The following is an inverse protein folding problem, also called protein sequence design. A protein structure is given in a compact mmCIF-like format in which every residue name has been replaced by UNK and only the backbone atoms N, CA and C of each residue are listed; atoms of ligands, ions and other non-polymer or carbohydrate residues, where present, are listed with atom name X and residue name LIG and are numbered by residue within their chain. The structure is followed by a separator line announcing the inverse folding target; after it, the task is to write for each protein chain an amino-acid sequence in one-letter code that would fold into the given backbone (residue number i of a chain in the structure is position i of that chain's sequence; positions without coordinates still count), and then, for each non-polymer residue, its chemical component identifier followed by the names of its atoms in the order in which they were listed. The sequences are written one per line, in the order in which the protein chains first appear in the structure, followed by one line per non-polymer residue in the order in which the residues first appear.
data_IF_234589954193
#
_entry.id   IF_234589954193
#
_cell.length_a   1.000
_cell.length_b   1.000
_cell.length_c   1.000
_cell.angle_alpha   90.00
_cell.angle_beta   90.00
_cell.angle_gamma   90.00
#
_symmetry.space_group_name_H-M   'P 1'
#
loop_
_entity.id
_entity.type
_entity.pdbx_description
1 polymer ?
#
# COMPACT_ATOMS: atom_id res chain seq x y z
N UNK A 1 22.28 14.91 -13.08
CA UNK A 1 21.18 14.90 -13.40
C UNK A 1 20.36 15.19 -12.11
N UNK A 2 19.79 16.58 -11.96
CA UNK A 2 19.42 16.35 -11.05
C UNK A 2 17.21 15.75 -10.76
N UNK A 3 17.24 14.84 -10.12
CA UNK A 3 16.24 14.25 -10.48
C UNK A 3 14.73 14.73 -9.81
N UNK A 4 14.43 15.19 -10.28
CA UNK A 4 13.12 16.14 -10.18
C UNK A 4 11.76 16.38 -9.45
N UNK A 5 12.00 14.17 -9.94
CA UNK A 5 10.66 13.72 -9.80
C UNK A 5 10.31 13.50 -8.32
N UNK A 6 11.02 13.02 -7.36
CA UNK A 6 10.96 12.34 -6.16
C UNK A 6 9.89 13.42 -5.09
N UNK A 7 9.77 14.90 -5.30
CA UNK A 7 8.93 15.70 -4.12
C UNK A 7 7.90 15.31 -4.69
N UNK A 8 7.12 14.82 -5.86
CA UNK A 8 5.83 14.41 -6.36
C UNK A 8 5.71 13.08 -5.80
N UNK A 9 6.06 11.92 -5.57
CA UNK A 9 6.07 10.76 -4.69
C UNK A 9 5.43 11.23 -4.05
N UNK A 10 6.25 12.01 -2.88
CA UNK A 10 5.96 12.71 -1.46
C UNK A 10 4.84 13.20 -1.23
N UNK A 11 4.78 14.75 -2.00
CA UNK A 11 3.20 14.97 -2.33
C UNK A 11 2.02 14.08 -2.41
N UNK A 12 2.09 12.90 -3.55
CA UNK A 12 1.34 11.75 -3.50
C UNK A 12 0.97 10.83 -2.74
N UNK A 13 1.88 10.64 -1.84
CA UNK A 13 1.39 9.46 -0.93
C UNK A 13 0.93 10.46 0.53
N UNK A 14 1.44 11.54 0.55
CA UNK A 14 0.55 12.34 1.71
C UNK A 14 -0.84 12.79 1.07
N UNK A 15 -1.35 13.18 -0.10
CA UNK A 15 -2.48 12.84 -0.55
C UNK A 15 -3.43 12.47 -0.56
N UNK A 16 -2.36 11.13 -0.65
CA UNK A 16 -3.42 9.75 -0.92
C UNK A 16 -3.63 9.13 0.85
N UNK A 17 -2.74 9.81 1.53
CA UNK A 17 -3.24 9.46 3.34
C UNK A 17 -4.11 10.38 3.62
N UNK A 18 -4.17 11.55 3.58
CA UNK A 18 -5.03 12.65 3.59
C UNK A 18 -6.16 12.40 3.13
N UNK A 19 -6.61 11.76 1.49
CA UNK A 19 -7.80 11.53 0.74
C UNK A 19 -8.33 10.42 1.99
N UNK A 20 -7.26 8.94 2.36
CA UNK A 20 -7.93 8.16 3.02
C UNK A 20 -8.36 8.17 4.39
N UNK A 21 -7.67 9.28 5.34
CA UNK A 21 -8.05 10.44 6.29
C UNK A 21 -9.30 10.90 6.59
N UNK A 22 -9.62 11.68 5.49
CA UNK A 22 -10.77 12.27 5.17
C UNK A 22 -12.11 11.64 5.01
N UNK A 23 -11.70 10.43 4.24
CA UNK A 23 -12.61 9.60 4.32
C UNK A 23 -12.91 8.70 5.33
N UNK A 24 -11.91 8.16 6.32
CA UNK A 24 -12.48 7.47 7.52
C UNK A 24 -13.25 8.22 8.46
N UNK A 25 -12.73 9.99 8.65
CA UNK A 25 -13.53 10.47 9.37
C UNK A 25 -14.87 11.25 9.08
N UNK A 26 -14.92 11.50 8.04
CA UNK A 26 -16.32 11.54 6.99
C UNK A 26 -17.37 10.18 7.24
N UNK A 27 -16.92 9.03 7.14
CA UNK A 27 -17.63 8.25 7.64
C UNK A 27 -17.67 7.71 9.18
N UNK A 28 -16.55 7.78 10.09
CA UNK A 28 -16.99 7.89 11.55
C UNK A 28 -18.08 9.50 11.86
N UNK A 29 -18.11 10.43 11.47
CA UNK A 29 -18.31 11.47 11.95
C UNK A 29 -20.24 11.78 11.57
N UNK A 30 -20.31 11.02 10.55
CA UNK A 30 -22.17 10.52 9.69
C UNK A 30 -22.62 9.69 10.46
N UNK A 31 -21.91 8.18 10.79
CA UNK A 31 -22.28 6.90 11.19
C UNK A 31 -22.82 6.79 12.92
N UNK A 32 -24.23 6.68 13.37
CA UNK A 32 -24.25 6.52 14.81
C UNK A 32 -23.11 5.31 14.99
N UNK A 33 -22.87 4.60 14.47
CA UNK A 33 -22.44 3.22 14.86
C UNK A 33 -21.21 2.96 14.37
N UNK A 34 -19.82 3.06 15.03
CA UNK A 34 -18.90 2.56 13.94
C UNK A 34 -18.46 1.43 13.87
N UNK A 35 -19.37 1.13 13.06
CA UNK A 35 -18.47 -0.70 12.46
C UNK A 35 -18.91 -0.51 11.32
N UNK A 36 -17.85 -0.83 10.62
CA UNK A 36 -17.44 -1.17 9.11
C UNK A 36 -18.24 -2.39 8.18
N UNK A 37 -19.25 -2.94 9.60
CA UNK A 37 -20.82 -3.72 8.92
C UNK A 37 -20.93 -2.50 7.89
N UNK A 38 -21.23 -3.36 6.61
CA UNK A 38 -21.11 -2.98 5.50
C UNK A 38 -22.58 -1.80 5.08
N UNK A 39 -21.49 -0.74 4.83
CA UNK A 39 -21.33 0.87 4.84
C UNK A 39 -22.83 0.57 3.76
N UNK A 40 -23.12 0.07 2.44
CA UNK A 40 -23.79 0.24 1.34
C UNK A 40 -24.77 -0.07 1.59
N UNK A 41 -25.35 -1.39 2.92
CA UNK A 41 -26.93 -1.38 3.35
C UNK A 41 -27.12 -0.81 4.69
N UNK A 42 -26.38 -0.57 5.27
CA UNK A 42 -26.75 -0.06 6.92
C UNK A 42 -26.38 1.45 6.95
N UNK A 43 -25.58 2.32 5.89
CA UNK A 43 -25.96 3.92 6.45
C UNK A 43 -26.18 4.32 5.05
N UNK A 44 -27.05 5.62 5.06
CA UNK A 44 -27.81 6.34 3.81
C UNK A 44 -27.00 6.66 2.68
N UNK A 45 -25.49 6.53 3.18
CA UNK A 45 -24.11 7.31 1.85
C UNK A 45 -23.67 5.89 1.46
N UNK A 46 -23.85 4.64 1.71
CA UNK A 46 -23.00 3.44 1.49
C UNK A 46 -22.59 3.11 0.16
N UNK A 47 -23.58 3.65 -0.67
CA UNK A 47 -22.89 3.23 -2.06
C UNK A 47 -22.06 4.78 -2.40
N UNK A 48 -22.42 6.19 -2.04
CA UNK A 48 -21.17 6.87 -2.46
C UNK A 48 -20.18 6.62 -1.31
N UNK A 49 -20.11 6.05 -0.72
CA UNK A 49 -18.78 5.49 0.33
C UNK A 49 -17.96 4.21 -0.79
N UNK A 50 -18.88 3.73 -1.46
CA UNK A 50 -18.29 2.09 -2.13
C UNK A 50 -17.61 3.31 -3.82
N UNK A 51 -18.37 4.08 -3.70
CA UNK A 51 -18.27 5.10 -5.34
C UNK A 51 -16.08 5.75 -4.87
N UNK A 52 -16.56 6.70 -3.65
CA UNK A 52 -15.26 7.15 -3.49
C UNK A 52 -14.07 6.45 -2.90
N UNK A 53 -14.68 5.01 -2.62
CA UNK A 53 -13.48 3.76 -2.40
C UNK A 53 -12.70 3.32 -3.72
N UNK A 54 -14.02 3.11 -4.66
CA UNK A 54 -13.44 2.93 -6.10
C UNK A 54 -12.61 3.74 -6.44
N UNK A 55 -12.82 5.00 -6.66
CA UNK A 55 -12.08 6.06 -7.06
C UNK A 55 -10.83 6.62 -5.97
N UNK A 56 -10.56 6.09 -5.09
CA UNK A 56 -9.68 5.93 -4.03
C UNK A 56 -8.54 4.91 -5.16
N UNK A 57 -9.24 3.48 -5.13
CA UNK A 57 -8.54 2.46 -5.67
C UNK A 57 -7.82 2.87 -7.15
N UNK A 58 -8.55 3.42 -8.05
CA UNK A 58 -7.90 3.65 -9.19
C UNK A 58 -7.03 5.16 -8.90
N UNK A 59 -7.00 5.55 -8.46
CA UNK A 59 -6.29 6.68 -8.15
C UNK A 59 -4.70 5.81 -7.05
N UNK A 60 -4.65 5.21 -6.41
CA UNK A 60 -3.73 4.13 -6.40
C UNK A 60 -3.16 3.70 -7.05
N UNK A 61 -3.72 2.92 -8.17
CA UNK A 61 -3.25 2.07 -9.40
C UNK A 61 -2.63 3.01 -9.89
N UNK A 62 -2.61 4.42 -10.47
CA UNK A 62 -2.41 5.05 -11.42
C UNK A 62 -1.29 5.39 -11.33
N UNK A 63 -0.94 5.85 -9.59
CA UNK A 63 -0.22 6.18 -9.06
C UNK A 63 1.26 5.00 -8.87
N UNK A 64 0.97 3.44 -8.92
CA UNK A 64 1.59 2.68 -8.54
C UNK A 64 2.58 2.44 -10.74
N UNK A 65 1.84 3.28 -10.90
CA UNK A 65 2.57 3.16 -12.62
C UNK A 65 3.59 4.23 -12.59
N UNK A 66 3.57 5.20 -12.23
CA UNK A 66 4.39 6.51 -11.78
C UNK A 66 5.82 6.05 -10.77
N UNK A 67 5.98 4.98 -9.97
CA UNK A 67 6.86 4.84 -9.30
C UNK A 67 7.96 3.64 -10.27
N UNK A 68 7.78 3.51 -11.41
CA UNK A 68 8.90 2.64 -12.48
C UNK A 68 9.92 3.57 -12.84
N UNK A 69 10.22 4.70 -11.86
CA UNK A 69 11.45 5.56 -12.40
C UNK A 69 11.87 5.72 -11.52
N UNK A 70 12.50 5.14 -10.43
CA UNK A 70 13.17 5.31 -9.79
C UNK A 70 14.80 4.54 -10.01
N UNK A 71 15.96 5.63 -9.70
CA UNK A 71 17.15 5.48 -10.13
C UNK A 71 17.79 4.50 -8.71
N UNK A 72 18.83 3.17 -8.91
CA UNK A 72 19.01 2.72 -8.38
C UNK A 72 19.92 2.50 -7.43
N UNK A 73 20.25 2.09 -6.66
CA UNK A 73 21.67 3.04 -5.91
C UNK A 73 22.09 1.64 -5.73
N UNK A 74 24.03 1.80 -6.58
CA UNK A 74 24.48 0.51 -6.67
C UNK A 74 25.63 0.50 -5.60
N UNK A 75 25.52 -0.82 -4.83
CA UNK A 75 26.13 -0.83 -4.04
C UNK A 75 26.41 -2.92 -3.92
N UNK A 76 28.19 -3.47 -3.98
CA UNK A 76 28.57 -4.55 -4.36
C UNK A 76 27.97 -5.13 -2.75
N UNK A 77 27.09 -5.64 -2.74
CA UNK A 77 26.72 -6.55 -1.69
C UNK A 77 26.04 -7.92 -2.36
N UNK A 78 26.84 -8.75 -0.96
CA UNK A 78 26.84 -10.56 -1.58
C UNK A 78 25.33 -10.47 -0.50
N UNK A 79 24.45 -10.09 -0.07
CA UNK A 79 23.15 -10.39 0.45
C UNK A 79 22.38 -9.15 0.36
N UNK A 80 21.12 -9.73 0.50
CA UNK A 80 19.67 -8.20 0.78
C UNK A 80 19.44 -7.21 2.10
N UNK A 81 19.76 -7.96 3.11
CA UNK A 81 19.94 -6.98 4.26
C UNK A 81 21.18 -6.84 4.60
N UNK A 82 22.62 -7.27 4.02
CA UNK A 82 23.38 -5.83 3.97
C UNK A 82 23.73 -5.40 2.72
N UNK A 83 22.85 -5.20 1.66
CA UNK A 83 22.47 -3.97 1.20
C UNK A 83 21.95 -2.86 1.57
N UNK A 84 20.49 -3.70 2.64
CA UNK A 84 19.93 -3.14 3.97
C UNK A 84 20.26 -2.00 4.39
N UNK A 85 21.22 -2.42 5.14
CA UNK A 85 21.93 -1.88 5.93
C UNK A 85 22.70 -0.53 5.80
N UNK A 86 23.57 -1.58 4.70
CA UNK A 86 24.31 -0.23 3.70
C UNK A 86 23.85 0.72 3.25
N UNK A 87 22.52 0.88 2.81
CA UNK A 87 21.55 2.03 2.25
C UNK A 87 21.13 2.61 3.49
N UNK A 88 20.61 2.23 4.49
CA UNK A 88 20.35 2.86 5.49
C UNK A 88 21.70 3.33 6.39
N UNK A 89 22.79 2.91 6.41
CA UNK A 89 23.98 4.00 6.95
C UNK A 89 24.73 4.85 5.79
N UNK A 90 23.68 5.08 4.59
CA UNK A 90 24.69 5.88 3.69
C UNK A 90 23.69 6.82 3.19
N UNK A 91 23.34 7.57 4.22
CA UNK A 91 22.45 9.19 4.59
C UNK A 91 21.50 9.09 2.90
N UNK A 92 21.20 7.61 2.66
CA UNK A 92 20.13 7.75 1.27
C UNK A 92 18.96 8.13 2.07
N UNK A 93 18.57 9.07 2.87
CA UNK A 93 16.97 9.60 3.37
C UNK A 93 15.75 9.04 2.33
N UNK A 94 16.08 10.06 1.11
CA UNK A 94 15.41 9.78 -0.24
C UNK A 94 15.16 8.24 -0.12
N UNK A 95 16.05 7.71 -0.27
CA UNK A 95 16.37 5.83 -0.49
C UNK A 95 14.46 5.20 0.39
N UNK A 96 14.90 5.56 1.42
CA UNK A 96 13.89 4.96 2.81
C UNK A 96 12.56 5.71 2.11
N UNK A 97 12.48 6.98 1.82
CA UNK A 97 11.19 7.68 2.07
C UNK A 97 10.23 6.95 0.48
N UNK A 98 11.21 6.75 -0.34
CA UNK A 98 10.73 6.09 -1.51
C UNK A 98 10.47 4.52 -1.18
N UNK A 99 10.46 3.70 -0.45
CA UNK A 99 10.68 2.82 -0.42
C UNK A 99 9.12 2.44 0.38
N UNK A 100 9.57 2.87 1.95
CA UNK A 100 8.29 3.17 2.57
C UNK A 100 6.78 3.51 2.01
N UNK A 101 7.29 4.76 1.35
CA UNK A 101 5.83 5.44 0.19
C UNK A 101 5.49 3.87 -1.03
N UNK A 102 6.37 3.46 -1.52
CA UNK A 102 6.09 2.12 -2.25
C UNK A 102 5.50 0.98 -2.03
N UNK A 103 5.91 0.62 -0.50
CA UNK A 103 5.16 -0.27 0.53
C UNK A 103 3.58 0.66 0.73
N UNK A 104 3.17 1.54 1.30
CA UNK A 104 2.68 1.95 1.58
C UNK A 104 1.32 2.14 0.63
N UNK A 105 1.74 2.15 -0.40
CA UNK A 105 0.37 2.26 -2.25
C UNK A 105 -0.20 1.27 -2.17
N UNK A 106 1.24 -0.05 -2.08
CA UNK A 106 0.84 -1.82 -2.48
C UNK A 106 0.00 -1.95 -1.28
N UNK A 107 -0.07 -1.96 -0.28
CA UNK A 107 -0.55 -2.03 1.10
C UNK A 107 -1.90 -2.10 1.04
N UNK A 108 -2.02 -0.72 0.52
CA UNK A 108 -3.07 0.11 0.87
C UNK A 108 -4.00 -0.15 -0.61
N UNK A 109 -3.57 -0.82 -1.67
CA UNK A 109 -3.97 -0.67 -3.04
C UNK A 109 -4.68 -2.34 -2.50
N UNK A 110 -4.07 -3.16 -1.86
CA UNK A 110 -4.13 -5.35 -1.07
C UNK A 110 -5.52 -4.68 -0.85
N UNK A 111 -5.22 -4.05 0.76
CA UNK A 111 -5.87 -3.96 1.80
C UNK A 111 -7.65 -3.24 0.76
N UNK A 112 -7.66 -2.39 0.50
CA UNK A 112 -8.83 -1.58 -0.17
C UNK A 112 -8.93 -2.82 -1.78
N UNK A 113 -8.56 -3.33 -2.06
CA UNK A 113 -9.12 -4.28 -2.96
C UNK A 113 -9.91 -5.74 -2.33
N UNK A 114 -9.69 -5.87 -0.93
CA UNK A 114 -10.17 -6.90 0.32
C UNK A 114 -11.67 -6.43 0.86
N UNK A 115 -11.42 -5.49 1.02
CA UNK A 115 -12.61 -4.18 1.43
C UNK A 115 -13.87 -4.38 0.33
N UNK A 116 -13.13 -4.56 -0.63
CA UNK A 116 -14.15 -3.62 -2.18
C UNK A 116 -15.09 -5.04 -2.01
N UNK A 117 -14.26 -6.10 -2.30
CA UNK A 117 -14.56 -7.70 -2.49
C UNK A 117 -15.79 -8.14 -1.31
N UNK A 118 -14.80 -8.18 0.24
CA UNK A 118 -16.02 -8.22 1.34
C UNK A 118 -17.43 -7.26 1.08
N UNK A 119 -16.96 -6.10 0.86
CA UNK A 119 -18.45 -5.19 0.68
C UNK A 119 -19.90 -5.72 -0.32
N UNK A 120 -18.69 -6.57 -1.36
CA UNK A 120 -19.56 -7.46 -3.03
C UNK A 120 -19.82 -8.58 -2.15
N UNK A 121 -19.57 -9.31 -1.49
CA UNK A 121 -19.95 -10.26 -1.26
C UNK A 121 -20.91 -10.60 0.10
N UNK A 122 -21.03 -9.24 0.91
CA UNK A 122 -22.00 -9.41 1.76
C UNK A 122 -22.69 -8.72 1.02
N UNK A 123 -22.99 -7.62 0.14
CA UNK A 123 -24.42 -7.56 -0.29
C UNK A 123 -24.76 -8.78 -1.12
N UNK A 124 -23.78 -9.66 -1.35
CA UNK A 124 -24.44 -10.56 -2.56
C UNK A 124 -25.42 -11.86 -1.49
N UNK A 125 -24.44 -11.88 -0.58
CA UNK A 125 -24.67 -13.08 0.31
C UNK A 125 -24.75 -12.77 2.40
N UNK A 126 -25.62 -11.94 2.31
CA UNK A 126 -25.49 -11.63 3.50
C UNK A 126 -25.86 -12.26 4.76
N UNK A 127 -27.09 -13.17 4.71
CA UNK A 127 -27.30 -14.51 5.68
C UNK A 127 -25.59 -15.43 5.88
N UNK A 128 -25.13 -15.78 4.65
CA UNK A 128 -23.72 -16.75 4.39
C UNK A 128 -22.35 -15.88 4.88
N UNK A 129 -22.34 -14.48 4.67
CA UNK A 129 -21.29 -13.71 5.25
C UNK A 129 -21.23 -13.43 6.87
N UNK A 130 -22.49 -13.29 7.57
CA UNK A 130 -22.69 -13.13 8.63
C UNK A 130 -22.55 -14.25 9.82
N UNK A 131 -22.81 -15.91 9.34
CA UNK A 131 -22.18 -17.21 9.81
C UNK A 131 -21.30 -17.78 9.40
N UNK A 132 -20.15 -16.71 8.73
CA UNK A 132 -18.79 -17.41 8.27
C UNK A 132 -17.89 -17.20 9.43
N UNK A 133 -17.10 -18.22 9.48
CA UNK A 133 -15.76 -17.78 10.38
C UNK A 133 -15.22 -16.68 10.45
N UNK A 134 -15.01 -16.30 8.60
CA UNK A 134 -14.18 -15.03 8.97
C UNK A 134 -14.69 -13.92 9.09
N UNK A 135 -16.06 -13.87 9.69
CA UNK A 135 -16.99 -12.77 10.32
C UNK A 135 -16.85 -12.26 11.97
N UNK A 136 -16.98 -13.97 12.36
CA UNK A 136 -16.59 -14.13 13.74
C UNK A 136 -15.24 -13.71 13.82
N UNK A 137 -14.13 -13.96 13.22
CA UNK A 137 -12.72 -13.05 13.49
C UNK A 137 -12.53 -11.77 12.97
N UNK A 138 -13.37 -11.34 12.63
CA UNK A 138 -13.12 -10.14 12.13
C UNK A 138 -13.91 -8.81 13.02
N UNK A 139 -15.23 -8.92 13.71
CA UNK A 139 -15.50 -8.94 15.11
C UNK A 139 -14.56 -8.74 15.97
N UNK A 140 -13.98 -9.40 16.28
CA UNK A 140 -12.90 -9.23 17.19
C UNK A 140 -11.62 -8.02 17.06
N UNK A 141 -11.54 -7.67 15.73
CA UNK A 141 -10.66 -6.62 15.67
C UNK A 141 -11.32 -5.38 15.93
N UNK A 142 -10.27 -4.13 16.93
CA UNK A 142 -11.04 -2.76 16.64
C UNK A 142 -12.19 -2.03 15.88
N UNK A 143 -12.87 -1.83 16.00
CA UNK A 143 -13.81 -1.22 14.81
C UNK A 143 -14.32 -2.13 13.64
N UNK A 144 -14.35 -3.72 13.89
CA UNK A 144 -13.83 -4.68 12.93
C UNK A 144 -13.33 -4.38 12.03
N UNK A 145 -11.94 -3.59 11.91
CA UNK A 145 -10.99 -2.83 10.72
C UNK A 145 -9.66 -3.71 10.56
N UNK A 146 -10.36 -5.44 10.46
CA UNK A 146 -9.22 -6.33 9.73
C UNK A 146 -8.33 -5.56 8.75
N UNK A 147 -8.96 -5.10 7.92
CA UNK A 147 -8.08 -4.27 6.71
C UNK A 147 -6.73 -3.54 7.08
N UNK A 148 -6.94 -2.90 8.32
CA UNK A 148 -5.96 -2.21 9.24
C UNK A 148 -4.68 -3.45 9.53
N UNK A 149 -5.28 -4.22 10.36
CA UNK A 149 -4.02 -4.69 10.38
C UNK A 149 -3.51 -5.94 9.52
N UNK A 150 -4.43 -5.69 8.55
CA UNK A 150 -3.91 -6.58 7.48
C UNK A 150 -3.01 -5.99 6.46
N UNK A 151 -3.34 -4.32 6.15
CA UNK A 151 -2.56 -3.15 5.61
C UNK A 151 -1.36 -3.36 6.31
N UNK A 152 -0.97 -3.13 7.71
CA UNK A 152 -0.06 -2.63 8.03
C UNK A 152 1.02 -4.20 8.03
N UNK A 153 0.11 -5.43 8.36
CA UNK A 153 1.33 -6.69 7.79
C UNK A 153 1.84 -6.86 6.73
N UNK A 154 0.98 -6.59 5.53
CA UNK A 154 1.20 -6.31 4.20
C UNK A 154 2.42 -5.36 3.45
N UNK A 155 2.21 -3.93 4.38
CA UNK A 155 3.44 -2.66 4.18
C UNK A 155 4.40 -3.50 4.76
N UNK A 156 4.74 -4.10 5.34
CA UNK A 156 6.13 -5.14 6.15
C UNK A 156 6.65 -5.83 5.06
N UNK A 157 5.76 -6.59 4.60
CA UNK A 157 6.27 -7.59 3.38
C UNK A 157 6.29 -6.72 1.97
N UNK A 158 5.60 -6.04 1.32
CA UNK A 158 6.09 -4.93 0.66
C UNK A 158 7.15 -4.19 0.85
N UNK A 159 7.73 -3.46 1.85
CA UNK A 159 8.47 -2.89 2.34
C UNK A 159 10.25 -3.89 1.99
N UNK A 160 10.12 -5.20 2.64
CA UNK A 160 10.97 -5.69 2.87
C UNK A 160 11.30 -6.61 1.02
N UNK A 161 10.39 -6.83 0.47
CA UNK A 161 10.26 -6.89 -1.01
C UNK A 161 10.43 -6.28 -1.57
N UNK A 162 10.59 -4.95 -1.61
CA UNK A 162 11.09 -3.97 -2.19
C UNK A 162 12.76 -3.95 -2.19
N UNK A 163 13.27 -3.85 -0.83
CA UNK A 163 14.51 -3.87 -0.87
C UNK A 163 15.34 -5.22 -1.40
N UNK A 164 14.40 -6.25 -1.80
CA UNK A 164 14.99 -7.68 -2.54
C UNK A 164 14.74 -7.14 -4.10
N UNK A 165 14.08 -6.93 -4.12
CA UNK A 165 13.91 -6.35 -5.67
C UNK A 165 15.19 -5.49 -6.38
N UNK A 166 15.23 -4.53 -5.45
CA UNK A 166 16.42 -3.73 -5.41
C UNK A 166 17.56 -3.98 -5.50
N UNK A 167 17.55 -4.49 -4.69
CA UNK A 167 19.34 -5.23 -4.29
C UNK A 167 19.23 -6.59 -5.65
N UNK A 168 18.44 -6.94 -6.35
CA UNK A 168 18.29 -7.72 -7.21
C UNK A 168 18.92 -6.59 -8.62
N UNK A 169 18.35 -5.73 -8.89
CA UNK A 169 18.45 -4.99 -9.74
C UNK A 169 19.85 -4.36 -9.96
N UNK A 170 20.39 -3.87 -8.72
CA UNK A 170 21.85 -3.35 -8.61
C UNK A 170 22.68 -4.38 -9.16
N UNK A 171 22.72 -5.68 -8.39
CA UNK A 171 23.32 -6.98 -8.92
C UNK A 171 23.29 -7.23 -10.71
N UNK A 172 22.03 -7.16 -11.17
CA UNK A 172 21.98 -6.97 -13.00
C UNK A 172 22.71 -6.05 -13.48
N UNK A 173 22.11 -4.40 -12.84
CA UNK A 173 23.11 -3.38 -13.32
C UNK A 173 24.55 -3.63 -13.43
N UNK A 174 25.05 -4.15 -12.50
CA UNK A 174 27.22 -4.14 -11.77
C UNK A 174 27.28 -5.39 -13.00
N UNK A 175 26.32 -6.51 -13.09
CA UNK A 175 26.92 -7.61 -14.38
C UNK A 175 26.84 -6.89 -15.98
N UNK A 176 26.08 -6.00 -15.94
CA UNK A 176 25.78 -5.65 -17.21
C UNK A 176 27.00 -4.24 -17.34
N UNK A 177 27.83 -3.97 -16.75
CA UNK A 177 28.92 -2.97 -16.55
C UNK A 177 30.01 -3.03 -17.17
N UNK A 178 30.16 -4.85 -15.73
CA UNK A 178 31.23 -5.39 -16.26
C UNK A 178 31.98 -6.25 -17.50
N UNK A 179 30.22 -6.87 -18.07
CA UNK A 179 30.18 -7.21 -19.42
C UNK A 179 30.80 -6.39 -20.67
N UNK A 180 30.73 -5.14 -20.43
CA UNK A 180 30.31 -3.89 -21.46
C UNK A 180 31.93 -3.78 -21.34
N UNK A 181 32.41 -4.02 -20.23
CA UNK A 181 33.98 -3.39 -19.83
C UNK A 181 35.12 -3.84 -20.65
N UNK A 182 34.44 -5.67 -21.03
CA UNK A 182 35.26 -6.49 -21.84
C UNK A 182 35.31 -7.04 -22.93
N UNK A 183 34.53 -5.87 -23.66
CA UNK A 183 34.28 -5.38 -25.11
C UNK A 183 35.20 -4.21 -25.76
#
# INVERSE_FOLDING_TARGET
MKNNRIPHYTLYAIGLFLLDFVLTVFILSNNQIVTEANPLFYSHFGYVTLLINVLYLISIYLMTLCIKHYQTVMYDEKSSLAYFFKLYRSHHSLFIVVSVFSAYIKSTLVARMFVVVEWLTFGIFEEAFLNSVYFTIRERFPLERFDVVFGFVLFVYFWLDWYRKEHLKAKDLERKSKAKESI
#
